data_IF_016480098441
#
_entry.id   IF_016480098441
#
_cell.length_a   1.000
_cell.length_b   1.000
_cell.length_c   1.000
_cell.angle_alpha   90.00
_cell.angle_beta   90.00
_cell.angle_gamma   90.00
#
_symmetry.space_group_name_H-M   'P 1'
#
loop_
_entity.id
_entity.type
_entity.pdbx_description
1 polymer ?
#
# COMPACT_ATOMS: atom_id res chain seq x y z
N UNK A 1 -28.62 -39.72 -19.15
CA UNK A 1 -27.30 -39.97 -19.61
C UNK A 1 -26.17 -38.94 -19.59
N UNK A 2 -25.14 -38.53 -18.45
CA UNK A 2 -24.40 -37.25 -18.81
C UNK A 2 -23.30 -37.83 -20.29
N UNK A 3 -23.85 -37.33 -21.19
CA UNK A 3 -22.97 -37.48 -22.43
C UNK A 3 -21.77 -36.14 -22.39
N UNK A 4 -20.83 -36.76 -23.26
CA UNK A 4 -19.75 -36.02 -23.39
C UNK A 4 -19.66 -34.70 -23.37
N UNK A 5 -20.42 -34.03 -24.17
CA UNK A 5 -20.88 -33.06 -24.30
C UNK A 5 -21.34 -31.81 -22.87
N UNK A 6 -22.38 -32.73 -22.45
CA UNK A 6 -22.33 -32.19 -20.37
C UNK A 6 -20.93 -32.28 -19.84
N UNK A 7 -20.14 -33.24 -20.12
CA UNK A 7 -19.13 -33.16 -19.36
C UNK A 7 -18.12 -32.19 -19.32
N UNK A 8 -18.08 -31.96 -20.56
CA UNK A 8 -17.44 -30.48 -21.16
C UNK A 8 -17.53 -29.33 -20.64
N UNK A 9 -18.76 -29.37 -20.66
CA UNK A 9 -19.29 -27.71 -20.15
C UNK A 9 -19.19 -27.75 -18.61
N UNK A 10 -19.43 -29.03 -18.05
CA UNK A 10 -19.41 -29.13 -16.60
C UNK A 10 -17.79 -29.12 -16.13
N UNK A 11 -16.89 -29.26 -16.80
CA UNK A 11 -15.25 -29.25 -17.08
C UNK A 11 -14.86 -27.61 -17.20
N UNK A 12 -15.39 -27.35 -17.99
CA UNK A 12 -15.23 -25.63 -18.77
C UNK A 12 -15.82 -24.34 -17.21
N UNK A 13 -16.58 -24.91 -16.82
CA UNK A 13 -17.68 -24.17 -15.73
C UNK A 13 -16.45 -24.09 -14.47
N UNK A 14 -16.22 -25.18 -14.21
CA UNK A 14 -15.65 -26.19 -13.08
C UNK A 14 -13.95 -25.11 -13.26
N UNK A 15 -13.24 -24.96 -14.20
CA UNK A 15 -12.17 -24.29 -14.60
C UNK A 15 -12.45 -22.98 -14.23
N UNK A 16 -13.50 -22.12 -15.33
CA UNK A 16 -13.73 -20.64 -15.18
C UNK A 16 -14.15 -20.51 -13.31
N UNK A 17 -14.95 -21.29 -12.66
CA UNK A 17 -15.00 -20.94 -11.51
C UNK A 17 -13.84 -20.99 -10.54
N UNK A 18 -12.73 -21.72 -10.78
CA UNK A 18 -11.19 -22.22 -10.11
C UNK A 18 -10.60 -20.68 -10.49
N UNK A 19 -10.35 -20.54 -11.77
CA UNK A 19 -9.66 -19.36 -12.09
C UNK A 19 -10.48 -18.28 -11.40
N UNK A 20 -11.42 -17.47 -11.62
CA UNK A 20 -12.53 -16.45 -10.99
C UNK A 20 -11.89 -16.66 -8.91
N UNK A 21 -12.35 -17.37 -8.71
CA UNK A 21 -12.00 -18.01 -6.91
C UNK A 21 -10.35 -17.97 -6.91
N UNK A 22 -9.29 -18.31 -7.28
CA UNK A 22 -8.19 -17.74 -7.42
C UNK A 22 -7.32 -16.63 -7.69
N UNK A 23 -8.20 -16.13 -9.10
CA UNK A 23 -8.09 -14.38 -8.85
C UNK A 23 -8.46 -13.59 -7.90
N UNK A 24 -10.06 -13.78 -7.07
CA UNK A 24 -10.53 -13.01 -6.02
C UNK A 24 -9.86 -12.97 -5.15
N UNK A 25 -8.97 -14.41 -4.80
CA UNK A 25 -8.12 -14.43 -3.77
C UNK A 25 -6.85 -13.25 -3.37
N UNK A 26 -6.43 -12.99 -4.89
CA UNK A 26 -5.07 -12.28 -5.03
C UNK A 26 -6.02 -10.73 -4.68
N UNK A 27 -6.74 -10.52 -5.46
CA UNK A 27 -7.57 -9.35 -5.02
C UNK A 27 -7.74 -8.61 -4.00
N UNK A 28 -8.07 -9.51 -2.80
CA UNK A 28 -8.52 -9.22 -1.29
C UNK A 28 -7.26 -9.25 -0.74
N UNK A 29 -6.31 -9.82 -1.22
CA UNK A 29 -4.77 -9.91 -0.25
C UNK A 29 -4.04 -8.52 -0.45
N UNK A 30 -4.67 -8.16 -1.88
CA UNK A 30 -3.67 -6.49 -2.26
C UNK A 30 -4.74 -5.67 -1.11
N UNK A 31 -6.23 -5.55 -1.11
CA UNK A 31 -6.68 -5.00 -0.51
C UNK A 31 -6.18 -4.83 0.69
N UNK A 32 -6.38 -6.25 1.60
CA UNK A 32 -6.04 -6.30 3.30
C UNK A 32 -4.79 -5.22 3.24
N UNK A 33 -3.42 -5.53 2.02
CA UNK A 33 -2.11 -4.59 2.54
C UNK A 33 -2.13 -2.98 2.41
N UNK A 34 -3.16 -2.42 1.59
CA UNK A 34 -3.44 -1.11 1.28
C UNK A 34 -4.30 -0.51 2.53
N UNK A 35 -5.41 -1.51 3.04
CA UNK A 35 -6.39 -1.04 4.63
C UNK A 35 -4.67 -0.81 5.07
N UNK A 36 -4.00 -2.18 5.21
CA UNK A 36 -3.20 -1.96 6.62
C UNK A 36 -1.99 -0.57 6.57
N UNK A 37 -1.58 -0.25 5.13
CA UNK A 37 -0.62 0.89 4.81
C UNK A 37 -1.25 1.86 5.15
N UNK A 38 -2.66 2.34 4.73
CA UNK A 38 -3.68 3.50 4.96
C UNK A 38 -3.74 3.87 6.31
N UNK A 39 -4.46 2.37 7.10
CA UNK A 39 -4.34 2.86 8.57
C UNK A 39 -2.83 3.04 8.95
N UNK A 40 -2.24 2.88 8.87
CA UNK A 40 -0.77 3.31 9.24
C UNK A 40 -0.30 4.86 8.91
N UNK A 41 -0.45 5.10 7.85
CA UNK A 41 -0.51 6.85 7.41
C UNK A 41 -1.35 7.61 8.35
N UNK A 42 -2.44 7.00 8.67
CA UNK A 42 -4.24 7.93 9.59
C UNK A 42 -5.01 8.26 8.21
N UNK A 43 -5.55 7.70 7.12
CA UNK A 43 -5.48 7.83 5.90
C UNK A 43 -6.68 6.98 5.49
N UNK A 44 -7.55 7.56 4.61
CA UNK A 44 -8.85 6.64 4.60
C UNK A 44 -9.02 5.87 3.43
N UNK A 45 -9.45 4.93 2.81
CA UNK A 45 -9.59 4.03 1.70
C UNK A 45 -11.11 4.46 1.02
N UNK A 46 -11.31 5.55 -0.16
CA UNK A 46 -12.33 5.59 -0.33
C UNK A 46 -13.60 4.65 -0.76
N UNK A 47 -12.96 3.82 -1.73
CA UNK A 47 -13.93 2.93 -2.44
C UNK A 47 -13.70 1.41 -2.07
N UNK A 48 -13.55 1.89 -0.74
CA UNK A 48 -13.10 0.11 0.25
C UNK A 48 -12.35 -1.08 -1.07
N UNK A 49 -11.79 -0.60 -2.04
CA UNK A 49 -11.54 -1.45 -3.18
C UNK A 49 -10.52 -1.40 -3.93
N UNK A 50 -9.94 -2.34 -4.40
CA UNK A 50 -8.59 -2.26 -5.58
C UNK A 50 -9.15 -2.31 -6.90
N UNK A 51 -8.52 -1.74 -8.29
CA UNK A 51 -9.29 -2.45 -9.19
C UNK A 51 -8.00 -2.40 -9.93
N UNK A 52 -8.10 -3.51 -11.23
CA UNK A 52 -6.88 -4.35 -11.95
C UNK A 52 -6.89 -3.34 -13.03
N UNK A 53 -5.13 -2.54 -12.66
CA UNK A 53 -5.38 -1.49 -14.02
C UNK A 53 -4.67 -2.25 -15.03
N UNK A 54 -3.42 -3.58 -14.78
CA UNK A 54 -2.97 -3.68 -15.53
C UNK A 54 -1.79 -5.39 -14.85
N UNK A 55 -1.65 -7.07 -15.48
CA UNK A 55 -0.33 -7.60 -15.12
C UNK A 55 0.35 -7.28 -16.19
N UNK A 56 1.66 -7.29 -15.86
CA UNK A 56 3.17 -7.11 -16.37
C UNK A 56 4.16 -7.73 -15.67
N UNK A 57 5.10 -7.66 -16.17
CA UNK A 57 6.36 -7.61 -16.16
C UNK A 57 7.30 -6.62 -15.26
N UNK A 58 7.23 -6.11 -13.91
CA UNK A 58 7.72 -5.21 -13.36
C UNK A 58 9.67 -5.46 -12.99
N UNK A 59 9.97 -4.56 -12.26
CA UNK A 59 11.05 -4.82 -11.93
C UNK A 59 10.67 -4.56 -10.19
N UNK A 60 11.22 -5.85 -9.47
CA UNK A 60 10.91 -5.89 -7.97
C UNK A 60 12.10 -4.61 -7.93
N UNK A 61 11.96 -4.46 -6.16
CA UNK A 61 13.01 -3.84 -5.32
C UNK A 61 14.28 -4.21 -5.31
N UNK A 62 14.89 -5.63 -5.69
CA UNK A 62 15.85 -6.28 -6.06
C UNK A 62 16.55 -5.65 -7.60
N UNK A 63 15.49 -5.28 -8.24
CA UNK A 63 16.03 -5.43 -9.70
C UNK A 63 15.48 -6.05 -11.20
N UNK A 64 14.90 -7.39 -10.61
CA UNK A 64 14.30 -8.39 -10.89
C UNK A 64 13.22 -8.31 -11.42
N UNK A 65 13.44 -8.77 -12.70
CA UNK A 65 11.79 -8.58 -13.49
C UNK A 65 11.06 -9.89 -13.16
N UNK A 66 10.03 -9.34 -12.39
CA UNK A 66 8.68 -10.42 -11.62
C UNK A 66 7.52 -9.86 -11.96
N UNK A 67 6.94 -11.17 -12.36
CA UNK A 67 4.95 -11.12 -12.90
C UNK A 67 4.72 -10.11 -12.02
N UNK A 68 3.94 -8.67 -12.30
CA UNK A 68 3.25 -8.32 -11.40
C UNK A 68 1.79 -7.78 -12.02
N UNK A 69 0.87 -7.47 -10.42
CA UNK A 69 -0.31 -7.11 -10.72
C UNK A 69 -0.41 -5.89 -10.22
N UNK A 70 -0.63 -4.69 -11.11
CA UNK A 70 -0.59 -3.35 -11.05
C UNK A 70 -1.97 -3.58 -10.50
N UNK A 71 -2.95 -2.56 -9.37
CA UNK A 71 -4.03 -2.31 -8.69
C UNK A 71 -4.26 -0.76 -8.69
N UNK A 72 -4.79 0.03 -8.88
CA UNK A 72 -5.63 1.35 -8.42
C UNK A 72 -6.18 1.34 -7.09
N UNK A 73 -6.29 2.23 -6.68
CA UNK A 73 -7.36 2.28 -5.60
C UNK A 73 -7.75 3.95 -5.15
N UNK A 74 -8.24 4.29 -4.97
CA UNK A 74 -8.63 6.14 -4.54
C UNK A 74 -8.37 6.02 -2.55
N UNK A 75 -7.82 7.14 -2.01
CA UNK A 75 -7.65 7.44 -0.87
C UNK A 75 -8.06 8.57 -0.75
N UNK A 76 -8.22 9.17 0.87
CA UNK A 76 -8.45 10.77 1.15
C UNK A 76 -8.14 10.59 2.29
N UNK A 77 -7.62 11.73 2.55
CA UNK A 77 -7.16 12.20 4.05
C UNK A 77 -7.89 13.11 4.98
N UNK A 78 -8.70 13.88 4.72
CA UNK A 78 -9.50 15.00 5.40
C UNK A 78 -10.79 14.50 4.93
N UNK A 79 -11.58 13.52 3.82
CA UNK A 79 -12.34 13.39 3.26
C UNK A 79 -12.96 14.15 2.13
N UNK A 80 -12.03 15.57 2.16
CA UNK A 80 -12.96 16.65 0.96
C UNK A 80 -11.96 16.06 -0.53
N UNK A 81 -10.70 15.89 -0.43
CA UNK A 81 -9.48 15.39 -1.46
C UNK A 81 -9.59 14.29 -1.45
N UNK A 82 -9.41 13.62 -3.21
CA UNK A 82 -9.50 12.56 -3.79
C UNK A 82 -7.40 12.43 -4.08
N UNK A 83 -7.24 11.19 -3.56
CA UNK A 83 -6.31 11.39 -4.22
C UNK A 83 -5.70 9.64 -4.77
N UNK A 84 -4.83 9.49 -5.72
CA UNK A 84 -5.05 8.29 -6.29
C UNK A 84 -4.24 7.76 -5.67
N UNK A 85 -3.89 6.37 -5.65
CA UNK A 85 -3.00 5.52 -5.11
C UNK A 85 -2.70 4.12 -5.89
N UNK A 86 -1.81 3.77 -6.11
CA UNK A 86 -1.23 2.42 -7.07
C UNK A 86 -0.75 1.42 -6.17
N UNK A 87 -1.11 -0.06 -6.32
CA UNK A 87 -0.04 -0.99 -5.53
C UNK A 87 0.17 -2.22 -6.39
N UNK A 88 1.49 -2.06 -6.75
CA UNK A 88 2.15 -3.00 -7.53
C UNK A 88 2.28 -4.57 -6.51
N UNK A 89 1.67 -5.48 -6.59
CA UNK A 89 1.79 -6.75 -5.95
C UNK A 89 2.79 -7.96 -7.09
N UNK A 90 3.60 -8.26 -6.62
CA UNK A 90 4.60 -9.59 -7.01
C UNK A 90 4.23 -10.46 -5.73
N UNK A 91 3.69 -11.37 -6.90
CA UNK A 91 3.30 -13.13 -6.07
C UNK A 91 2.33 -12.39 -4.98
N UNK A 92 2.50 -13.44 -3.92
CA UNK A 92 1.62 -13.65 -2.82
C UNK A 92 2.00 -12.68 -1.51
N UNK A 93 3.35 -12.58 -1.74
CA UNK A 93 4.17 -12.18 -0.49
C UNK A 93 4.66 -10.23 -0.57
N UNK A 94 5.29 -10.02 -1.75
CA UNK A 94 6.05 -9.28 -1.87
C UNK A 94 5.05 -8.11 -2.62
N UNK A 95 4.69 -6.58 -1.92
CA UNK A 95 4.01 -5.54 -2.66
C UNK A 95 4.64 -4.33 -2.05
N UNK A 96 4.18 -3.29 -3.13
CA UNK A 96 4.99 -2.31 -3.17
C UNK A 96 3.59 -1.31 -3.56
N UNK A 97 3.40 0.02 -2.56
CA UNK A 97 2.75 0.98 -2.74
C UNK A 97 3.13 2.33 -2.96
N UNK A 98 2.55 2.79 -3.70
CA UNK A 98 3.10 4.37 -3.81
C UNK A 98 1.30 5.00 -4.29
N UNK A 99 1.18 6.33 -3.63
CA UNK A 99 0.55 7.14 -3.03
C UNK A 99 0.76 8.53 -3.64
N UNK A 100 0.01 9.35 -4.82
CA UNK A 100 0.24 10.30 -5.22
C UNK A 100 0.69 11.48 -3.61
N UNK A 101 1.12 12.09 -4.19
CA UNK A 101 1.40 13.20 -3.05
C UNK A 101 -0.01 13.92 -2.55
N UNK A 102 0.12 14.27 -1.48
CA UNK A 102 -1.11 14.12 -0.10
C UNK A 102 -0.63 15.04 0.65
N UNK A 103 -1.95 16.19 1.20
CA UNK A 103 -1.16 17.04 2.09
C UNK A 103 -1.20 15.91 3.62
N UNK A 104 -0.46 16.18 4.21
CA UNK A 104 0.12 15.89 5.74
C UNK A 104 0.82 16.86 6.83
N UNK A 105 -0.21 16.21 8.21
CA UNK A 105 0.21 17.05 8.72
C UNK A 105 1.76 16.83 9.35
N UNK A 106 2.82 17.47 9.35
CA UNK A 106 4.04 17.14 10.01
C UNK A 106 3.62 16.91 11.56
N UNK A 107 3.79 15.84 12.23
CA UNK A 107 3.54 16.00 13.75
C UNK A 107 4.72 16.19 14.36
N UNK A 108 5.21 17.76 14.87
CA UNK A 108 6.49 17.85 14.92
C UNK A 108 7.25 16.95 16.17
N UNK A 109 8.07 16.28 16.01
CA UNK A 109 8.86 15.56 17.19
C UNK A 109 8.86 15.96 18.64
N UNK A 110 8.35 15.54 19.92
CA UNK A 110 8.57 16.46 20.61
C UNK A 110 9.95 16.65 20.67
N UNK A 111 10.37 17.29 21.31
CA UNK A 111 11.80 18.01 21.68
C UNK A 111 12.32 17.08 22.28
N UNK A 112 13.21 16.18 21.70
CA UNK A 112 13.99 14.67 22.57
C UNK A 112 15.34 15.73 23.14
N UNK A 113 15.50 16.85 22.16
CA UNK A 113 16.53 17.44 23.17
C UNK A 113 16.48 18.70 23.44
N UNK A 114 16.97 18.65 24.48
CA UNK A 114 16.42 20.26 25.36
C UNK A 114 17.52 21.13 24.54
N UNK A 115 17.01 21.72 23.64
CA UNK A 115 17.90 22.81 22.74
C UNK A 115 18.80 23.71 23.92
N UNK A 116 19.96 23.19 24.30
CA UNK A 116 20.35 24.36 25.13
C UNK A 116 20.93 25.55 24.27
N UNK A 117 20.85 26.67 24.02
CA UNK A 117 21.21 27.63 23.25
C UNK A 117 22.71 27.83 24.16
N UNK A 118 23.62 27.87 22.49
CA UNK A 118 24.99 27.88 23.09
C UNK A 118 25.51 29.01 23.61
N UNK A 119 24.55 30.23 23.64
CA UNK A 119 24.83 31.52 24.76
C UNK A 119 24.73 31.01 26.27
N UNK A 120 23.98 31.02 26.42
CA UNK A 120 23.04 30.51 27.95
C UNK A 120 24.39 29.43 28.41
N UNK A 121 24.03 28.26 27.75
CA UNK A 121 25.41 27.46 27.86
C UNK A 121 27.18 28.04 28.56
N UNK A 122 27.58 28.98 27.72
CA UNK A 122 29.19 29.73 27.89
C UNK A 122 28.86 30.47 28.96
N UNK A 123 28.04 31.68 29.18
CA UNK A 123 27.65 32.24 30.07
C UNK A 123 27.91 31.57 31.36
N UNK A 124 26.82 30.54 31.65
CA UNK A 124 27.11 29.87 32.78
C UNK A 124 28.37 29.18 33.70
N UNK A 125 28.93 29.13 32.14
CA UNK A 125 29.98 28.14 32.69
C UNK A 125 31.82 29.04 32.63
N UNK A 126 31.30 30.58 31.97
CA UNK A 126 31.78 31.66 32.27
C UNK A 126 31.87 32.20 33.63
N UNK A 127 31.01 31.51 34.31
CA UNK A 127 30.63 32.38 35.84
C UNK A 127 31.69 31.51 36.79
N UNK A 128 31.82 30.52 36.81
CA UNK A 128 33.09 29.32 37.25
C UNK A 128 34.31 29.55 37.31
N UNK A 129 34.49 30.14 36.35
CA UNK A 129 36.16 30.65 35.68
C UNK A 129 36.86 31.76 36.37
N UNK A 130 36.37 32.50 36.85
CA UNK A 130 36.78 33.12 38.08
C UNK A 130 36.27 33.16 39.74
#
# INVERSE_FOLDING_TARGET
>A
MLTLGNIFVLMLLATGAAWLWHNHGLRERALERVKQHCARLDIELLDGNVALKRIGFAKDAKGRRRLARIYNFEFTVTGETRHAGTITQFGAHSAHIELAPYPFEVKEPLPSAEIIELSQWREEHRKWRN
#
